data_IF_512910737066
#
_entry.id   IF_512910737066
#
_cell.length_a   1.000
_cell.length_b   1.000
_cell.length_c   1.000
_cell.angle_alpha   90.00
_cell.angle_beta   90.00
_cell.angle_gamma   90.00
#
_symmetry.space_group_name_H-M   'P 1'
#
loop_
_entity.id
_entity.type
_entity.pdbx_description
1 polymer ?
#
# COMPACT_ATOMS: atom_id res chain seq x y z
N UNK A 1 20.66 -4.70 -0.01
CA UNK A 1 19.27 -5.68 -0.56
C UNK A 1 18.04 -4.64 -0.39
N UNK A 2 16.97 -5.05 -1.61
CA UNK A 2 15.78 -4.76 -1.92
C UNK A 2 14.76 -5.07 -1.23
N UNK A 3 13.62 -4.21 -1.19
CA UNK A 3 12.95 -5.33 -0.59
C UNK A 3 11.78 -5.36 -2.04
N UNK A 4 10.94 -6.57 -1.54
CA UNK A 4 9.71 -6.35 -2.82
C UNK A 4 8.40 -6.55 -2.41
N UNK A 5 7.77 -5.44 -3.16
CA UNK A 5 6.51 -4.81 -2.61
C UNK A 5 5.41 -5.30 -3.81
N UNK A 6 4.23 -6.07 -3.53
CA UNK A 6 3.15 -6.19 -4.35
C UNK A 6 2.30 -5.45 -4.14
N UNK A 7 1.40 -4.91 -5.03
CA UNK A 7 0.54 -3.44 -4.87
C UNK A 7 -0.58 -3.48 -5.95
N UNK A 8 -1.81 -3.84 -5.92
CA UNK A 8 -2.96 -4.08 -6.59
C UNK A 8 -2.73 -3.05 -7.84
N UNK A 9 -2.72 -1.91 -7.90
CA UNK A 9 -2.50 -0.93 -9.02
C UNK A 9 -1.62 0.28 -9.01
N UNK A 10 -1.79 0.86 -10.23
CA UNK A 10 -0.81 2.73 -10.48
C UNK A 10 -0.88 3.49 -9.28
N UNK A 11 -2.03 3.44 -8.31
CA UNK A 11 -2.13 4.50 -7.82
C UNK A 11 -1.08 4.15 -6.27
N UNK A 12 -1.67 2.46 -6.23
CA UNK A 12 -0.52 1.60 -4.76
C UNK A 12 0.68 2.32 -5.02
N UNK A 13 0.60 1.66 -6.33
CA UNK A 13 2.62 2.06 -6.50
C UNK A 13 2.93 2.96 -6.08
N UNK A 14 2.32 4.29 -6.69
CA UNK A 14 3.21 5.70 -6.45
C UNK A 14 2.86 5.83 -5.40
N UNK A 15 2.19 5.57 -4.24
CA UNK A 15 1.99 5.83 -3.02
C UNK A 15 2.88 4.99 -1.93
N UNK A 16 2.89 3.41 -2.45
CA UNK A 16 4.00 2.80 -1.71
C UNK A 16 5.64 3.02 -2.35
N UNK A 17 5.63 3.31 -3.32
CA UNK A 17 7.28 4.00 -4.06
C UNK A 17 7.50 4.97 -3.00
N UNK A 18 6.55 6.28 -3.13
CA UNK A 18 7.24 7.50 -2.31
C UNK A 18 7.22 7.24 -1.01
N UNK A 19 6.69 6.32 -0.11
CA UNK A 19 6.82 6.47 0.92
C UNK A 19 8.00 5.83 1.00
N UNK A 20 8.25 4.79 0.64
CA UNK A 20 9.65 4.20 0.20
C UNK A 20 10.62 4.83 -0.04
N UNK A 21 10.97 5.73 -0.73
CA UNK A 21 11.29 6.77 -1.25
C UNK A 21 11.82 7.75 0.16
N UNK A 22 10.80 8.41 0.57
CA UNK A 22 10.93 9.11 1.56
C UNK A 22 11.73 8.50 3.15
N UNK A 23 11.65 7.18 3.10
CA UNK A 23 12.53 6.61 4.25
C UNK A 23 13.96 5.90 3.80
N UNK A 24 14.33 6.12 2.29
CA UNK A 24 15.36 5.69 2.23
C UNK A 24 15.47 4.33 2.14
N UNK A 25 14.68 3.79 1.22
CA UNK A 25 14.23 2.17 1.36
C UNK A 25 14.47 2.17 0.01
N UNK A 26 15.24 0.89 -0.44
CA UNK A 26 15.21 0.34 -1.81
C UNK A 26 13.93 -0.56 -2.08
N UNK A 27 13.41 -0.55 -2.59
CA UNK A 27 12.18 -1.45 -3.12
C UNK A 27 11.99 -1.39 -4.50
N UNK A 28 11.89 -2.43 -5.18
CA UNK A 28 10.76 -3.21 -6.32
C UNK A 28 9.38 -3.20 -6.14
N UNK A 29 8.52 -2.72 -6.57
CA UNK A 29 6.84 -2.81 -6.78
C UNK A 29 6.59 -3.84 -7.85
N UNK A 30 5.15 -4.13 -7.81
CA UNK A 30 4.82 -5.27 -8.75
C UNK A 30 3.45 -4.90 -8.59
N UNK A 31 2.65 -5.06 -9.80
CA UNK A 31 1.14 -4.85 -9.69
C UNK A 31 0.77 -5.92 -10.00
N UNK A 32 -0.03 -6.43 -8.88
CA UNK A 32 -1.01 -7.52 -8.98
C UNK A 32 -2.36 -7.37 -10.02
N UNK A 33 -2.51 -6.21 -10.68
CA UNK A 33 -3.48 -5.62 -11.24
C UNK A 33 -5.14 -6.27 -10.42
N UNK A 34 -5.61 -5.83 -9.74
CA UNK A 34 -6.76 -6.16 -9.26
C UNK A 34 -6.50 -7.55 -8.09
N UNK A 35 -8.06 -8.72 -7.92
CA UNK A 35 -7.95 -9.23 -7.41
C UNK A 35 -7.07 -11.22 -7.59
N UNK A 36 -6.08 -10.68 -8.66
CA UNK A 36 -5.78 -12.00 -8.80
C UNK A 36 -4.37 -12.38 -8.17
N UNK A 37 -5.04 -13.61 -7.04
CA UNK A 37 -4.23 -14.05 -5.80
C UNK A 37 -3.12 -14.74 -6.80
N UNK A 38 -3.62 -15.86 -7.33
CA UNK A 38 -2.42 -16.43 -8.60
C UNK A 38 -1.59 -15.59 -9.14
N UNK A 39 -1.73 -14.19 -9.68
CA UNK A 39 -0.93 -13.67 -10.73
C UNK A 39 0.25 -12.99 -9.14
N UNK A 40 -0.35 -12.56 -8.20
CA UNK A 40 0.79 -12.32 -7.19
C UNK A 40 1.78 -12.99 -6.90
N UNK A 41 1.66 -14.68 -6.02
CA UNK A 41 2.32 -15.78 -6.37
C UNK A 41 3.20 -16.07 -7.61
N UNK A 42 3.09 -15.65 -8.45
CA UNK A 42 3.66 -15.87 -9.73
C UNK A 42 4.80 -14.84 -9.79
N UNK A 43 4.39 -13.28 -10.00
CA UNK A 43 5.20 -12.26 -9.73
C UNK A 43 6.40 -12.40 -8.87
N UNK A 44 5.74 -12.88 -7.56
CA UNK A 44 6.68 -13.00 -6.50
C UNK A 44 7.61 -14.20 -7.01
N UNK A 45 7.47 -15.07 -6.92
CA UNK A 45 8.18 -16.70 -7.18
C UNK A 45 9.56 -16.48 -8.43
N UNK A 46 8.38 -15.70 -9.54
CA UNK A 46 9.13 -15.04 -10.45
C UNK A 46 10.45 -14.06 -10.40
N UNK A 47 10.49 -13.49 -9.27
CA UNK A 47 10.87 -12.38 -8.74
C UNK A 47 12.15 -13.01 -8.28
N UNK A 48 11.71 -13.48 -6.97
CA UNK A 48 12.66 -14.39 -6.42
C UNK A 48 13.74 -15.08 -7.29
N UNK A 49 13.14 -15.65 -8.55
CA UNK A 49 14.04 -16.52 -9.44
C UNK A 49 14.85 -16.09 -9.77
N UNK A 50 15.31 -14.61 -10.43
CA UNK A 50 16.38 -13.63 -10.83
C UNK A 50 16.99 -12.82 -9.87
N UNK A 51 16.65 -12.60 -8.86
CA UNK A 51 17.20 -11.34 -7.61
C UNK A 51 16.87 -11.98 -6.86
N UNK A 52 17.91 -11.77 -5.25
CA UNK A 52 17.69 -11.75 -3.62
C UNK A 52 16.30 -10.40 -3.13
N UNK A 53 16.11 -10.78 -2.47
CA UNK A 53 15.02 -9.49 -1.74
C UNK A 53 14.92 -9.89 -0.13
N UNK A 54 15.62 -8.74 0.52
CA UNK A 54 15.86 -8.68 2.09
C UNK A 54 14.09 -9.06 2.70
N UNK A 55 13.06 -8.90 2.17
CA UNK A 55 11.45 -9.18 1.94
C UNK A 55 10.42 -9.07 1.51
N UNK A 56 9.21 -9.71 1.13
CA UNK A 56 8.58 -9.33 0.55
C UNK A 56 7.19 -8.86 1.46
N UNK A 57 6.60 -7.60 0.56
CA UNK A 57 5.54 -6.94 1.55
C UNK A 57 3.97 -7.73 0.70
N UNK A 58 3.13 -8.04 0.80
CA UNK A 58 1.97 -7.75 -0.28
C UNK A 58 0.66 -7.15 0.50
N UNK A 59 0.35 -6.22 -0.28
CA UNK A 59 -0.82 -5.49 0.06
C UNK A 59 -1.99 -5.11 -0.80
N UNK A 60 -3.05 -5.29 -0.08
CA UNK A 60 -4.19 -5.57 -0.46
C UNK A 60 -5.24 -5.06 0.12
N UNK A 61 -6.25 -3.65 -0.67
CA UNK A 61 -7.01 -2.87 -0.16
C UNK A 61 -8.19 -3.68 0.58
N UNK A 62 -8.92 -3.39 1.20
CA UNK A 62 -10.06 -4.08 2.14
C UNK A 62 -11.47 -3.56 0.87
N UNK A 63 -11.45 -2.18 0.56
CA UNK A 63 -12.54 -1.95 -0.38
C UNK A 63 -14.05 -1.98 0.03
N UNK A 64 -15.09 -3.06 -0.08
CA UNK A 64 -16.35 -3.52 0.12
C UNK A 64 -16.04 -4.94 0.99
N UNK A 65 -14.99 -5.47 1.16
CA UNK A 65 -15.06 -6.72 1.88
C UNK A 65 -15.06 -6.96 3.03
N UNK A 66 -15.45 -7.76 3.82
CA UNK A 66 -14.86 -8.31 5.56
C UNK A 66 -13.58 -7.85 5.60
N UNK A 67 -12.83 -7.79 7.09
CA UNK A 67 -11.83 -7.87 7.26
C UNK A 67 -11.38 -9.58 6.98
N UNK A 68 -12.10 -9.99 7.73
CA UNK A 68 -11.65 -11.56 7.77
C UNK A 68 -11.02 -12.13 6.04
N UNK A 69 -12.54 -11.86 5.27
CA UNK A 69 -11.90 -12.33 3.90
C UNK A 69 -10.70 -11.32 3.32
N UNK A 70 -10.44 -11.13 3.66
CA UNK A 70 -9.29 -9.90 2.86
C UNK A 70 -7.82 -10.27 3.48
N UNK A 71 -7.83 -10.79 4.82
CA UNK A 71 -6.73 -11.45 5.88
C UNK A 71 -6.63 -13.38 5.14
N UNK A 72 -7.64 -14.17 5.06
CA UNK A 72 -7.44 -15.41 4.48
C UNK A 72 -6.79 -15.09 3.13
N UNK A 73 -7.25 -13.91 1.96
CA UNK A 73 -6.75 -14.03 0.72
C UNK A 73 -5.24 -13.88 0.55
N UNK A 74 -4.66 -12.84 1.64
CA UNK A 74 -3.58 -12.57 1.90
C UNK A 74 -3.00 -13.76 2.46
N UNK A 75 -3.19 -14.22 3.41
CA UNK A 75 -2.56 -15.42 4.30
C UNK A 75 -2.40 -16.76 3.01
N UNK A 76 -2.85 -17.18 1.82
CA UNK A 76 -3.09 -17.88 0.66
C UNK A 76 -1.82 -17.70 -0.23
N UNK A 77 -1.97 -16.04 -0.39
CA UNK A 77 -0.69 -15.32 -1.01
C UNK A 77 0.31 -15.41 -0.49
N UNK A 78 0.48 -15.03 1.21
CA UNK A 78 2.03 -15.13 1.74
C UNK A 78 2.29 -16.65 1.25
N UNK A 79 1.43 -17.61 2.02
CA UNK A 79 1.94 -18.87 2.25
C UNK A 79 2.41 -19.49 1.01
N UNK A 80 2.13 -19.10 -0.08
CA UNK A 80 2.68 -19.68 -1.57
C UNK A 80 3.41 -19.09 -2.24
N UNK A 81 4.06 -17.94 -1.34
CA UNK A 81 5.38 -17.65 -1.95
C UNK A 81 6.58 -18.26 -0.94
N UNK A 82 7.78 -18.35 -1.89
CA UNK A 82 8.70 -19.02 -1.22
C UNK A 82 10.16 -18.20 -1.00
N UNK A 83 9.70 -17.40 0.71
CA UNK A 83 10.24 -16.50 1.21
C UNK A 83 9.99 -16.66 2.52
N UNK A 84 11.21 -16.99 3.47
CA UNK A 84 11.06 -16.97 4.90
C UNK A 84 10.44 -15.02 5.42
N UNK A 85 11.08 -14.50 4.77
CA UNK A 85 10.38 -12.90 5.74
C UNK A 85 8.97 -12.18 4.06
N UNK A 86 7.99 -12.63 3.84
CA UNK A 86 6.84 -12.26 3.62
C UNK A 86 5.50 -11.87 4.18
N UNK A 87 5.02 -11.02 4.09
CA UNK A 87 4.52 -10.16 5.33
C UNK A 87 3.01 -9.23 4.52
N UNK A 88 1.86 -10.06 5.03
CA UNK A 88 0.66 -9.34 4.68
C UNK A 88 0.63 -7.94 5.15
N UNK A 89 -0.37 -7.47 4.05
CA UNK A 89 -0.85 -6.32 5.05
C UNK A 89 -2.09 -5.54 3.77
N UNK A 90 -3.33 -5.86 5.33
CA UNK A 90 -4.51 -5.22 4.52
C UNK A 90 -4.75 -3.62 5.20
N UNK A 91 -4.43 -3.22 3.64
CA UNK A 91 -4.79 -1.57 3.48
C UNK A 91 -6.51 -1.43 3.91
N UNK A 92 -6.71 -0.61 4.98
CA UNK A 92 -8.07 -0.99 5.56
C UNK A 92 -8.99 0.68 4.32
N UNK A 93 -10.10 0.05 4.26
CA UNK A 93 -11.27 0.28 3.35
C UNK A 93 -10.38 0.84 1.60
N UNK A 94 -9.80 1.81 1.53
CA UNK A 94 -8.88 1.64 0.67
C UNK A 94 -7.21 2.66 0.74
N UNK A 95 -6.29 2.87 0.26
CA UNK A 95 -5.26 3.06 0.17
C UNK A 95 -5.19 4.53 0.36
N UNK A 96 -5.86 5.14 -0.46
CA UNK A 96 -6.38 6.91 -0.17
C UNK A 96 -6.97 6.82 1.31
N UNK A 97 -6.81 6.29 1.88
CA UNK A 97 -6.81 6.45 3.31
C UNK A 97 -5.74 6.94 3.84
N UNK A 98 -4.27 6.19 3.39
CA UNK A 98 -3.19 6.91 3.83
C UNK A 98 -3.18 8.41 4.09
N UNK A 99 -3.59 8.63 2.91
CA UNK A 99 -3.24 10.15 2.19
C UNK A 99 -3.93 10.86 3.06
N UNK A 100 -5.32 10.61 3.37
CA UNK A 100 -6.03 11.36 3.84
C UNK A 100 -5.87 11.22 5.45
N UNK A 101 -5.12 10.58 6.13
CA UNK A 101 -4.28 10.34 7.14
C UNK A 101 -3.31 11.01 7.54
N UNK A 102 -2.35 11.55 6.77
CA UNK A 102 -1.29 12.52 6.04
C UNK A 102 -2.02 14.12 6.08
N UNK A 103 -2.78 14.15 5.87
CA UNK A 103 -3.87 15.25 5.93
C UNK A 103 -4.29 15.84 7.19
N UNK A 104 -4.72 15.13 7.77
CA UNK A 104 -4.81 14.82 9.62
C UNK A 104 -5.92 14.61 9.38
N UNK A 105 -6.72 13.99 8.65
CA UNK A 105 -7.97 13.27 8.82
C UNK A 105 -7.93 12.08 10.17
N UNK A 106 -8.30 12.11 11.74
CA UNK A 106 -8.39 11.07 12.47
C UNK A 106 -8.97 10.23 11.95
N UNK A 107 -10.18 10.06 11.18
CA UNK A 107 -10.79 9.19 11.50
C UNK A 107 -10.76 8.14 9.71
N UNK A 108 -9.39 8.23 8.58
CA UNK A 108 -9.60 7.94 7.70
C UNK A 108 -9.61 6.56 7.52
N UNK A 109 -9.24 5.74 8.53
CA UNK A 109 -9.75 4.36 8.29
C UNK A 109 -11.32 4.16 8.23
N UNK A 110 -11.67 4.84 8.71
CA UNK A 110 -13.30 4.29 8.85
C UNK A 110 -13.90 4.66 8.08
N UNK A 111 -13.66 5.63 6.87
CA UNK A 111 -14.14 6.46 5.85
C UNK A 111 -14.49 5.54 5.05
N UNK A 112 -15.87 5.26 4.58
CA UNK A 112 -16.46 4.06 3.17
C UNK A 112 -15.77 4.23 1.78
N UNK A 113 -15.64 5.16 1.60
CA UNK A 113 -15.06 5.28 0.39
C UNK A 113 -13.84 6.89 0.03
N UNK A 114 -12.59 6.42 0.57
CA UNK A 114 -11.64 7.21 0.66
C UNK A 114 -11.21 8.30 -0.26
N UNK A 115 -11.65 7.35 -1.88
CA UNK A 115 -10.73 8.34 -2.88
C UNK A 115 -11.99 9.43 -3.15
N UNK A 116 -13.29 9.37 -2.98
CA UNK A 116 -14.15 10.10 -3.22
C UNK A 116 -14.07 11.40 -2.31
N UNK A 117 -13.77 11.09 -0.95
CA UNK A 117 -13.64 12.22 -0.10
C UNK A 117 -12.38 13.15 -0.37
N UNK A 118 -11.32 12.24 -0.51
CA UNK A 118 -10.00 12.74 -1.27
C UNK A 118 -10.43 13.67 -2.11
N UNK A 119 -11.05 13.21 -3.49
CA UNK A 119 -11.13 14.04 -4.32
C UNK A 119 -12.33 15.71 -3.95
N UNK A 120 -13.20 15.37 -2.88
CA UNK A 120 -13.78 16.61 -1.96
C UNK A 120 -12.58 16.92 -1.80
N UNK A 121 -11.83 16.79 -0.56
CA UNK A 121 -11.06 17.40 -0.10
C UNK A 121 -10.04 18.17 -0.88
N UNK A 122 -9.71 17.62 -2.39
CA UNK A 122 -8.97 18.28 -3.29
C UNK A 122 -9.28 19.69 -3.71
N UNK A 123 -10.56 19.44 -4.04
CA UNK A 123 -11.89 19.81 -4.86
C UNK A 123 -11.94 21.64 -3.65
N UNK A 124 -11.89 21.43 -2.49
CA UNK A 124 -11.71 22.74 -1.94
C UNK A 124 -10.44 23.41 -2.08
N UNK A 125 -9.64 22.88 -2.11
CA UNK A 125 -8.24 23.68 -3.02
C UNK A 125 -7.98 23.80 -4.10
N UNK A 126 -8.83 23.80 -5.53
CA UNK A 126 -8.77 23.81 -6.62
C UNK A 126 -8.50 23.05 -7.22
N UNK A 127 -8.47 21.69 -6.78
CA UNK A 127 -7.75 20.60 -7.54
C UNK A 127 -8.58 19.46 -7.62
N UNK A 128 -8.20 18.41 -8.23
CA UNK A 128 -9.12 17.28 -8.53
C UNK A 128 -7.85 16.01 -7.69
N UNK A 129 -8.96 14.91 -7.35
CA UNK A 129 -7.86 13.26 -7.30
C UNK A 129 -8.14 12.59 -8.65
N UNK A 130 -6.92 12.69 -9.27
CA UNK A 130 -6.69 11.96 -10.22
C UNK A 130 -5.55 10.61 -9.94
N UNK A 131 -6.26 9.01 -10.52
CA UNK A 131 -5.85 8.10 -10.08
C UNK A 131 -4.50 7.87 -11.24
N UNK A 132 -3.30 8.21 -10.88
CA UNK A 132 -2.43 8.19 -11.42
C UNK A 132 -0.87 8.21 -10.30
N UNK A 133 0.12 7.10 -10.99
CA UNK A 133 1.73 6.86 -10.56
C UNK A 133 1.92 8.73 -9.64
N UNK A 134 1.72 9.56 -10.64
CA UNK A 134 2.36 10.72 -10.77
C UNK A 134 1.61 11.51 -9.67
N UNK A 135 0.10 12.03 -9.57
CA UNK A 135 -0.24 12.56 -8.81
C UNK A 135 -0.25 11.58 -7.00
N UNK A 136 -0.21 10.43 -7.44
CA UNK A 136 -0.03 9.40 -5.64
C UNK A 136 1.11 10.00 -5.14
N UNK A 137 2.57 10.37 -6.13
CA UNK A 137 3.46 10.56 -5.45
C UNK A 137 3.61 11.78 -5.16
N UNK A 138 3.30 12.41 -5.78
CA UNK A 138 3.08 14.02 -5.75
C UNK A 138 2.39 14.56 -4.22
N UNK A 139 0.87 13.67 -3.87
CA UNK A 139 0.23 13.65 -2.41
C UNK A 139 1.26 13.05 -1.81
N UNK A 140 1.95 12.47 -1.59
CA UNK A 140 2.66 11.38 -0.58
C UNK A 140 3.57 12.45 0.21
N UNK A 141 4.26 12.90 -1.11
CA UNK A 141 5.63 13.87 -1.10
C UNK A 141 5.08 15.20 0.15
N UNK A 142 3.59 15.61 -0.05
CA UNK A 142 3.22 16.52 0.66
C UNK A 142 2.83 16.81 1.87
N UNK A 143 2.48 15.17 2.32
CA UNK A 143 1.85 14.66 3.98
C UNK A 143 3.17 14.63 4.60
N UNK A 144 2.63 14.42 5.81
CA UNK A 144 3.52 14.05 7.00
C UNK A 144 3.04 12.60 7.52
N UNK A 145 4.06 11.80 7.16
CA UNK A 145 4.17 10.49 7.67
C UNK A 145 4.08 9.99 8.97
N UNK A 146 4.57 10.85 9.96
CA UNK A 146 4.61 11.04 11.31
C UNK A 146 2.73 11.00 11.83
N UNK A 147 2.28 12.16 10.84
CA UNK A 147 0.76 12.16 11.21
C UNK A 147 -0.04 11.22 10.83
N UNK A 148 0.37 10.87 9.44
CA UNK A 148 -0.22 9.65 9.00
C UNK A 148 -0.56 8.38 9.94
N UNK A 149 0.73 8.40 10.07
CA UNK A 149 0.92 7.01 11.27
C UNK A 149 -0.12 6.98 12.31
N UNK A 150 -0.24 8.27 12.97
CA UNK A 150 -1.06 8.71 14.39
C UNK A 150 -2.56 8.05 13.80
N UNK A 151 -2.99 8.40 12.63
CA UNK A 151 -4.16 8.39 11.93
C UNK A 151 -4.70 7.04 11.13
N UNK A 152 -3.88 6.40 10.81
CA UNK A 152 -3.78 4.94 10.30
C UNK A 152 -2.80 3.89 10.74
N UNK A 153 -3.46 2.79 11.12
CA UNK A 153 -2.80 1.74 12.01
C UNK A 153 -2.57 0.97 11.22
N UNK A 154 -2.93 0.80 9.65
CA UNK A 154 -2.69 0.23 8.57
C UNK A 154 -1.28 0.30 8.07
N UNK A 155 -1.14 1.94 7.74
CA UNK A 155 -0.05 2.52 7.41
C UNK A 155 1.02 2.41 8.24
N UNK A 156 1.07 2.83 9.81
CA UNK A 156 2.02 2.33 10.49
C UNK A 156 2.49 1.29 10.74
N UNK A 157 1.50 0.08 10.43
CA UNK A 157 2.25 -1.00 10.44
C UNK A 157 2.96 -1.42 9.25
N UNK A 158 2.85 -1.25 8.05
CA UNK A 158 3.92 -1.26 7.05
C UNK A 158 4.47 -0.49 6.61
N UNK A 159 4.75 0.68 7.58
CA UNK A 159 6.26 1.44 7.88
C UNK A 159 6.99 0.72 8.80
N UNK A 160 6.32 0.03 9.99
CA UNK A 160 7.16 -0.80 10.56
C UNK A 160 7.68 -1.82 10.20
N UNK A 161 6.99 -2.71 9.34
CA UNK A 161 7.65 -3.92 8.21
C UNK A 161 8.65 -3.45 7.67
N UNK A 162 8.68 -2.30 6.71
CA UNK A 162 9.65 -1.73 5.86
C UNK A 162 10.79 -1.51 6.67
N UNK A 163 10.50 -1.06 7.84
CA UNK A 163 12.14 -0.53 8.67
C UNK A 163 12.64 -1.68 9.45
N UNK A 164 11.96 -2.58 9.92
CA UNK A 164 12.59 -3.96 10.37
C UNK A 164 13.50 -5.01 9.63
N UNK A 165 14.57 -4.67 10.53
CA UNK A 165 15.69 -5.24 9.79
C UNK A 165 15.08 -6.56 9.19
#
# INVERSE_FOLDING_TARGET
>A
MKHLIIVEGVTDKGIVQKIAEKLGIHAKILLMRGNRQDKAVRLANSALAGEEYSKIIVLKDQHQHSENKILQMLDKIVGSIEHSKTYPIMVRKAIEAWILAGMGISNAESLDKPDEHLDRVLRKRDGEYIKSLSTAKKLIENIDLQQACRNSSTLKQFIEVLKDP
#
